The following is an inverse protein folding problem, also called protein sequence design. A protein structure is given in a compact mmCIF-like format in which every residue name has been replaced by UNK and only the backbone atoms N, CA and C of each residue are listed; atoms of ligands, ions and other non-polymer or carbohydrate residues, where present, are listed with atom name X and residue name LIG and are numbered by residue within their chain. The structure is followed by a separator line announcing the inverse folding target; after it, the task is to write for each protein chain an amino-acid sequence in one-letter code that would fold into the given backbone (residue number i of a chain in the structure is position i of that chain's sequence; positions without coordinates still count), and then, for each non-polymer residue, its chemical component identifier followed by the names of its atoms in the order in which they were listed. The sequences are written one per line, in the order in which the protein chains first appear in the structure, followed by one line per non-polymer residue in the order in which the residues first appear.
data_IF_023295018354
#
_entry.id   IF_023295018354
#
_cell.length_a   1.000
_cell.length_b   1.000
_cell.length_c   1.000
_cell.angle_alpha   90.00
_cell.angle_beta   90.00
_cell.angle_gamma   90.00
#
_symmetry.space_group_name_H-M   'P 1'
#
loop_
_entity.id
_entity.type
_entity.pdbx_description
1 polymer ?
#
# COMPACT_ATOMS: atom_id res chain seq x y z
N UNK A 1 -9.08 6.65 -36.47
CA UNK A 1 -9.14 5.30 -35.82
C UNK A 1 -8.36 5.33 -34.70
N UNK A 2 -7.16 5.32 -34.61
CA UNK A 2 -6.60 5.33 -33.07
C UNK A 2 -6.80 6.76 -32.39
N UNK A 3 -6.89 8.25 -33.52
CA UNK A 3 -6.84 9.28 -32.40
C UNK A 3 -8.35 9.22 -31.98
N UNK A 4 -9.76 8.80 -32.07
CA UNK A 4 -10.42 8.65 -31.85
C UNK A 4 -10.98 8.06 -31.22
N UNK A 5 -10.41 6.72 -30.60
CA UNK A 5 -10.96 5.74 -30.09
C UNK A 5 -11.24 6.05 -28.81
N UNK A 6 -10.69 6.99 -27.82
CA UNK A 6 -11.42 7.47 -26.50
C UNK A 6 -12.31 8.55 -26.67
N UNK A 7 -12.29 9.18 -27.63
CA UNK A 7 -12.94 10.34 -27.73
C UNK A 7 -14.82 10.20 -27.59
N UNK A 8 -15.44 9.72 -26.70
CA UNK A 8 -16.77 8.73 -26.11
C UNK A 8 -17.95 9.65 -26.82
N UNK A 9 -17.96 11.16 -26.12
CA UNK A 9 -18.50 12.37 -27.10
C UNK A 9 -18.53 12.36 -28.38
N UNK A 10 -17.50 12.02 -29.24
CA UNK A 10 -17.73 12.04 -30.33
C UNK A 10 -18.32 10.92 -31.12
N UNK A 11 -18.40 9.63 -30.68
CA UNK A 11 -19.33 8.75 -30.78
C UNK A 11 -20.71 8.43 -30.50
N UNK A 12 -21.09 9.62 -29.39
CA UNK A 12 -22.45 9.26 -29.42
C UNK A 12 -23.03 10.58 -28.26
N UNK A 13 -24.21 11.33 -28.94
CA UNK A 13 -24.57 12.03 -27.97
C UNK A 13 -25.40 11.84 -26.78
N UNK A 14 -25.22 10.60 -26.29
CA UNK A 14 -26.30 10.04 -24.85
C UNK A 14 -25.04 10.28 -23.88
N UNK A 15 -25.09 11.43 -22.44
CA UNK A 15 -23.91 11.73 -21.88
C UNK A 15 -24.11 10.35 -21.32
N UNK A 16 -25.36 9.35 -20.79
CA UNK A 16 -25.26 7.98 -19.92
C UNK A 16 -24.68 7.12 -20.72
N UNK A 17 -24.35 7.02 -22.05
CA UNK A 17 -23.88 6.27 -22.26
C UNK A 17 -22.57 6.41 -22.62
N UNK A 18 -21.94 7.55 -22.40
CA UNK A 18 -20.27 8.17 -22.40
C UNK A 18 -20.38 8.08 -20.77
N UNK A 19 -20.86 8.52 -20.01
CA UNK A 19 -21.11 7.87 -17.99
C UNK A 19 -20.26 6.53 -18.09
N UNK A 20 -21.35 5.64 -18.74
CA UNK A 20 -20.65 4.18 -18.95
C UNK A 20 -19.76 3.86 -19.04
N UNK A 21 -19.12 3.94 -20.43
CA UNK A 21 -17.94 4.09 -21.12
C UNK A 21 -16.72 4.53 -20.40
N UNK A 22 -16.51 5.53 -20.05
CA UNK A 22 -16.16 6.20 -19.24
C UNK A 22 -15.76 5.44 -17.66
N UNK A 23 -17.00 4.83 -16.96
CA UNK A 23 -16.97 4.11 -15.56
C UNK A 23 -16.33 2.93 -15.82
N UNK A 24 -16.58 2.25 -16.86
CA UNK A 24 -15.63 1.27 -17.63
C UNK A 24 -14.38 1.13 -17.90
N UNK A 25 -13.96 2.21 -18.34
CA UNK A 25 -12.29 2.64 -18.57
C UNK A 25 -12.13 2.58 -17.31
N UNK A 26 -12.63 3.37 -16.30
CA UNK A 26 -11.65 3.64 -15.09
C UNK A 26 -11.51 1.96 -14.68
N UNK A 27 -12.24 1.40 -14.21
CA UNK A 27 -11.91 0.05 -13.89
C UNK A 27 -10.56 -0.95 -15.07
N UNK A 28 -10.80 -0.56 -16.61
CA UNK A 28 -9.64 -0.72 -17.08
C UNK A 28 -8.58 -0.36 -16.85
N UNK A 29 -8.12 1.03 -16.41
CA UNK A 29 -7.18 1.50 -15.84
C UNK A 29 -6.58 1.62 -14.92
N UNK A 30 -7.30 0.97 -13.25
CA UNK A 30 -6.92 0.21 -12.25
C UNK A 30 -6.58 -1.05 -12.62
N UNK A 31 -7.10 -2.06 -13.33
CA UNK A 31 -6.41 -3.59 -13.85
C UNK A 31 -4.89 -3.48 -14.23
N UNK A 32 -4.93 -2.21 -15.41
CA UNK A 32 -3.26 -1.93 -15.63
C UNK A 32 -2.59 -1.62 -14.41
N UNK A 33 -2.90 -1.15 -13.54
CA UNK A 33 -2.18 -0.57 -12.11
C UNK A 33 -1.49 -1.60 -11.26
N UNK A 34 -2.49 -2.39 -10.75
CA UNK A 34 -2.89 -3.43 -10.31
C UNK A 34 -1.72 -4.52 -11.02
N UNK A 35 -1.84 -4.53 -12.12
CA UNK A 35 -1.29 -5.84 -12.92
C UNK A 35 0.56 -4.89 -13.02
N UNK A 36 0.73 -3.83 -12.98
CA UNK A 36 1.82 -3.41 -13.01
C UNK A 36 2.21 -3.68 -11.74
N UNK A 37 1.45 -3.15 -10.89
CA UNK A 37 2.29 -3.38 -9.41
C UNK A 37 2.54 -4.76 -8.81
N UNK A 38 1.19 -5.52 -8.92
CA UNK A 38 1.97 -6.97 -9.17
C UNK A 38 3.18 -7.30 -9.57
N UNK A 39 3.62 -7.05 -11.21
CA UNK A 39 4.79 -7.10 -11.72
C UNK A 39 5.80 -6.49 -10.73
N UNK A 40 5.66 -5.83 -10.43
CA UNK A 40 6.70 -4.89 -9.38
C UNK A 40 6.74 -5.69 -7.81
N UNK A 41 6.03 -5.95 -7.64
CA UNK A 41 6.52 -7.32 -6.34
C UNK A 41 6.39 -8.62 -6.41
N UNK A 42 6.65 -8.92 -8.09
CA UNK A 42 6.82 -10.16 -8.49
C UNK A 42 8.36 -10.14 -8.73
N UNK A 43 8.40 -9.18 -9.35
CA UNK A 43 9.88 -9.11 -9.81
C UNK A 43 10.62 -8.85 -7.91
N UNK A 44 10.76 -8.16 -7.49
CA UNK A 44 11.16 -7.86 -5.77
C UNK A 44 11.42 -9.58 -5.49
N UNK A 45 10.66 -10.50 -5.65
CA UNK A 45 9.96 -11.62 -4.95
C UNK A 45 11.20 -12.82 -5.88
N UNK A 46 11.33 -12.77 -7.22
CA UNK A 46 12.01 -14.07 -7.77
C UNK A 46 13.10 -13.38 -8.86
N UNK A 47 13.38 -12.24 -8.86
CA UNK A 47 14.53 -11.14 -9.48
C UNK A 47 15.56 -10.43 -8.78
N UNK A 48 15.39 -10.25 -7.67
CA UNK A 48 16.07 -9.09 -6.66
C UNK A 48 16.69 -9.73 -5.38
N UNK A 49 18.03 -8.82 -5.10
CA UNK A 49 18.57 -8.61 -3.95
C UNK A 49 17.65 -8.48 -2.53
N UNK A 50 16.18 -8.20 -2.52
CA UNK A 50 15.52 -7.65 -1.18
C UNK A 50 16.40 -8.11 0.10
N UNK A 51 16.26 -9.30 0.11
CA UNK A 51 16.59 -9.91 1.62
C UNK A 51 17.94 -9.30 1.64
N UNK A 52 19.33 -9.83 1.19
CA UNK A 52 20.50 -8.77 1.05
C UNK A 52 20.50 -7.76 1.44
N UNK A 53 19.97 -7.03 0.77
CA UNK A 53 19.73 -5.34 1.17
C UNK A 53 18.90 -4.96 2.35
N UNK A 54 18.36 -6.00 2.82
CA UNK A 54 17.95 -5.67 3.93
C UNK A 54 18.60 -6.13 4.73
N UNK A 55 19.48 -6.86 5.00
CA UNK A 55 20.85 -7.09 6.07
C UNK A 55 21.60 -5.82 6.00
N UNK A 56 21.90 -5.51 5.10
CA UNK A 56 22.93 -4.36 4.59
C UNK A 56 22.42 -3.16 3.66
N UNK A 57 21.51 -2.46 4.08
CA UNK A 57 20.80 -1.53 2.91
C UNK A 57 21.49 -0.32 3.00
N UNK A 58 22.95 0.40 3.41
CA UNK A 58 23.48 1.22 3.21
C UNK A 58 24.50 1.08 2.74
N UNK A 59 25.38 -0.53 2.30
CA UNK A 59 26.53 -0.48 1.19
C UNK A 59 25.46 -1.40 0.17
N UNK A 60 25.15 -2.55 0.02
CA UNK A 60 24.11 -3.39 -0.81
C UNK A 60 23.11 -1.98 -1.77
N UNK A 61 23.24 -1.81 -3.00
CA UNK A 61 22.09 -1.48 -4.33
C UNK A 61 21.07 -2.09 -4.35
N UNK A 62 19.76 -1.54 -4.32
CA UNK A 62 18.63 -2.14 -4.85
C UNK A 62 18.50 -2.42 -6.38
N UNK A 63 18.16 -3.95 -6.55
CA UNK A 63 18.32 -4.33 -7.54
C UNK A 63 16.87 -5.49 -7.88
N UNK A 64 15.97 -5.76 -9.05
CA UNK A 64 14.99 -6.26 -9.25
C UNK A 64 15.09 -6.85 -11.01
N UNK A 65 16.38 -6.72 -11.11
CA UNK A 65 16.08 -6.84 -12.87
C UNK A 65 17.37 -7.51 -13.47
N UNK A 66 17.01 -8.58 -13.76
CA UNK A 66 17.95 -9.18 -14.55
C UNK A 66 18.07 -9.28 -15.86
N UNK A 67 19.21 -9.54 -16.80
CA UNK A 67 18.92 -9.24 -18.10
C UNK A 67 19.65 -10.44 -18.76
N UNK A 68 19.02 -11.22 -19.58
CA UNK A 68 19.37 -12.36 -20.06
C UNK A 68 20.92 -12.58 -20.96
N UNK A 69 21.47 -13.36 -21.20
CA UNK A 69 22.81 -12.99 -21.45
C UNK A 69 22.90 -13.97 -22.83
N UNK A 70 22.11 -12.93 -23.74
CA UNK A 70 22.06 -13.28 -25.59
C UNK A 70 23.07 -12.93 -26.51
N UNK A 71 23.00 -11.60 -26.38
CA UNK A 71 23.83 -10.86 -27.41
C UNK A 71 25.07 -10.52 -26.64
N UNK A 72 25.72 -10.53 -25.29
CA UNK A 72 26.80 -9.69 -24.60
C UNK A 72 25.78 -8.60 -23.44
N UNK A 73 24.89 -8.55 -23.48
CA UNK A 73 23.85 -7.97 -22.92
C UNK A 73 24.08 -8.02 -21.74
N UNK A 74 24.36 -9.14 -20.78
CA UNK A 74 24.68 -9.52 -19.26
C UNK A 74 26.10 -8.63 -19.07
N UNK A 75 26.44 -7.56 -19.64
CA UNK A 75 27.34 -6.51 -18.98
C UNK A 75 26.44 -5.81 -18.15
N UNK A 76 24.93 -5.56 -18.63
CA UNK A 76 24.42 -4.42 -17.92
C UNK A 76 23.65 -5.16 -16.34
N UNK A 77 24.02 -6.20 -16.21
CA UNK A 77 23.88 -6.91 -15.23
C UNK A 77 24.88 -7.00 -13.85
N UNK A 78 24.99 -5.02 -13.46
CA UNK A 78 26.39 -4.88 -12.71
C UNK A 78 26.25 -5.54 -11.29
N UNK A 79 27.24 -5.72 -10.94
CA UNK A 79 27.55 -6.42 -9.05
C UNK A 79 27.22 -4.96 -8.41
N UNK A 80 26.07 -5.12 -7.87
CA UNK A 80 25.55 -4.33 -6.82
C UNK A 80 25.72 -4.73 -5.38
N UNK A 81 26.38 -6.11 -4.96
CA UNK A 81 26.03 -6.25 -3.88
C UNK A 81 25.36 -7.09 -3.05
N UNK A 82 26.09 -8.15 -2.28
CA UNK A 82 25.11 -9.23 -1.70
C UNK A 82 24.95 -10.23 -2.85
N UNK A 83 26.07 -10.13 -3.48
CA UNK A 83 26.37 -11.64 -4.25
C UNK A 83 25.12 -11.55 -5.42
N UNK A 84 24.82 -10.56 -5.75
CA UNK A 84 23.55 -10.12 -7.15
C UNK A 84 24.70 -9.63 -7.63
N UNK A 85 24.17 -9.73 -9.25
CA UNK A 85 24.42 -8.91 -10.32
C UNK A 85 22.79 -9.06 -11.16
N UNK A 86 22.43 -7.11 -11.40
CA UNK A 86 21.84 -6.75 -11.91
C UNK A 86 21.56 -6.03 -12.28
N UNK A 87 20.27 -5.52 -12.68
CA UNK A 87 20.05 -3.62 -13.15
C UNK A 87 19.55 -2.83 -11.53
N UNK A 88 20.75 -1.99 -11.34
CA UNK A 88 20.11 -1.36 -9.83
C UNK A 88 19.09 -0.41 -10.23
N UNK A 89 17.80 -0.60 -9.51
CA UNK A 89 16.78 -0.07 -9.86
C UNK A 89 16.44 1.40 -8.43
N UNK A 90 16.53 2.13 -9.23
CA UNK A 90 15.67 3.91 -8.27
C UNK A 90 14.66 4.02 -7.95
N UNK A 91 13.58 3.29 -8.41
CA UNK A 91 12.08 3.35 -7.71
C UNK A 91 11.38 3.47 -6.56
N UNK A 92 12.60 3.37 -5.57
CA UNK A 92 12.41 3.02 -4.24
C UNK A 92 11.26 1.98 -3.76
N UNK A 93 11.45 0.99 -4.63
CA UNK A 93 10.50 -0.13 -3.89
C UNK A 93 11.04 -0.89 -2.85
N UNK A 94 12.54 -0.93 -2.44
CA UNK A 94 13.25 -1.48 -1.46
C UNK A 94 12.55 -0.85 0.02
N UNK A 95 13.21 0.30 0.34
CA UNK A 95 12.51 1.24 0.98
C UNK A 95 10.98 1.27 1.84
N UNK A 96 10.34 1.27 0.30
CA UNK A 96 8.21 1.04 0.73
C UNK A 96 8.29 -0.02 1.27
N UNK A 97 8.61 -1.62 0.92
CA UNK A 97 8.67 -2.72 1.52
C UNK A 97 9.05 -2.80 3.08
N UNK A 98 10.02 -2.30 2.97
CA UNK A 98 10.47 -2.05 4.45
C UNK A 98 9.83 -1.60 5.61
N UNK A 99 9.62 -0.89 4.87
CA UNK A 99 8.62 0.09 5.97
C UNK A 99 7.15 -0.33 6.32
N UNK A 100 7.11 -1.11 5.63
CA UNK A 100 5.49 -2.05 5.49
C UNK A 100 5.88 -3.47 6.23
N UNK A 101 7.25 -3.75 6.68
CA UNK A 101 7.50 -4.54 7.62
C UNK A 101 7.65 -5.80 6.73
N UNK A 102 7.83 -6.35 5.64
CA UNK A 102 8.25 -7.26 4.65
C UNK A 102 9.47 -7.40 5.23
N UNK A 103 9.69 -8.51 5.04
CA UNK A 103 11.11 -9.09 5.67
C UNK A 103 11.43 -10.33 4.38
N UNK A 104 10.29 -11.36 3.94
CA UNK A 104 10.59 -12.26 2.67
C UNK A 104 10.25 -11.94 1.59
N UNK A 105 10.69 -13.00 0.89
CA UNK A 105 10.70 -13.06 -0.65
C UNK A 105 9.48 -14.06 -0.80
N UNK A 106 8.67 -14.56 0.09
CA UNK A 106 7.56 -15.59 -0.18
C UNK A 106 6.42 -13.90 0.61
N UNK A 107 6.59 -12.88 1.15
CA UNK A 107 6.02 -12.29 1.07
C UNK A 107 5.35 -11.50 0.51
N UNK A 108 6.52 -10.98 -0.77
CA UNK A 108 6.23 -9.97 -1.60
C UNK A 108 5.63 -11.15 -2.96
N UNK A 109 5.80 -12.25 -2.95
CA UNK A 109 5.09 -13.21 -3.75
C UNK A 109 4.05 -13.23 -3.53
N UNK A 110 3.13 -13.42 -2.46
CA UNK A 110 1.69 -13.40 -2.13
C UNK A 110 1.46 -12.15 -1.62
N UNK A 111 1.49 -10.85 -2.07
CA UNK A 111 1.43 -9.65 -2.31
C UNK A 111 1.35 -9.41 -3.89
N UNK A 112 2.10 -9.80 -4.75
CA UNK A 112 1.77 -10.12 -6.58
C UNK A 112 0.88 -11.10 -6.69
N UNK A 113 0.77 -12.32 -6.01
CA UNK A 113 -0.27 -12.49 -6.78
C UNK A 113 -1.74 -12.06 -6.00
N UNK A 114 -1.77 -11.56 -4.78
CA UNK A 114 -2.90 -10.73 -4.60
C UNK A 114 -3.16 -9.79 -5.67
N UNK A 115 -2.58 -8.97 -6.19
CA UNK A 115 -2.23 -7.70 -6.86
C UNK A 115 -2.79 -8.23 -8.25
N UNK A 116 -2.81 -9.65 -8.90
CA UNK A 116 -3.19 -10.09 -10.33
C UNK A 116 -4.46 -10.41 -9.69
N UNK A 117 -4.83 -10.79 -8.80
CA UNK A 117 -6.33 -11.55 -8.64
C UNK A 117 -6.86 -10.26 -8.66
N UNK A 118 -7.07 -9.51 -8.08
CA UNK A 118 -7.33 -7.99 -8.28
C UNK A 118 -7.04 -7.02 -9.52
N UNK A 119 -6.51 -7.16 -10.02
CA UNK A 119 -6.10 -6.94 -11.38
C UNK A 119 -7.48 -7.34 -12.53
N UNK A 120 -7.46 -9.13 -12.49
CA UNK A 120 -8.94 -9.33 -13.28
C UNK A 120 -10.02 -9.08 -12.42
N UNK A 121 -10.34 -8.77 -11.07
CA UNK A 121 -11.13 -8.28 -10.18
C UNK A 121 -11.81 -7.34 -10.65
N UNK A 122 -10.93 -5.86 -11.28
CA UNK A 122 -11.11 -5.11 -12.01
C UNK A 122 -11.38 -5.26 -13.35
N UNK A 123 -10.96 -6.11 -14.24
CA UNK A 123 -11.22 -6.29 -15.30
C UNK A 123 -12.84 -6.96 -15.63
N UNK A 124 -12.62 -7.73 -14.52
CA UNK A 124 -14.69 -8.12 -14.66
C UNK A 124 -15.69 -7.38 -13.83
N UNK A 125 -15.13 -6.10 -12.92
CA UNK A 125 -16.34 -5.21 -12.61
C UNK A 125 -16.46 -4.27 -13.90
N UNK A 126 -15.23 -3.86 -14.70
CA UNK A 126 -15.55 -3.02 -16.07
C UNK A 126 -16.17 -3.67 -16.22
N UNK A 127 -16.30 -4.79 -16.80
CA UNK A 127 -16.85 -5.32 -17.85
C UNK A 127 -18.68 -5.66 -17.38
N UNK A 128 -18.84 -6.21 -16.04
CA UNK A 128 -20.57 -6.20 -15.83
C UNK A 128 -20.52 -5.08 -15.14
N UNK A 129 -20.12 -4.18 -15.06
CA UNK A 129 -21.12 -2.64 -14.94
C UNK A 129 -21.22 -1.94 -16.22
N UNK A 130 -20.57 -2.64 -17.23
CA UNK A 130 -20.82 -1.76 -18.67
C UNK A 130 -22.04 -2.61 -19.46
N UNK A 131 -21.68 -4.28 -19.48
CA UNK A 131 -22.52 -5.35 -20.46
C UNK A 131 -23.63 -5.78 -19.53
N UNK A 132 -23.53 -5.88 -18.26
CA UNK A 132 -24.79 -6.85 -17.63
C UNK A 132 -25.64 -5.71 -16.55
N UNK A 133 -24.79 -4.97 -15.89
CA UNK A 133 -25.90 -4.42 -14.88
C UNK A 133 -25.19 -2.54 -14.75
N UNK A 134 -25.50 -1.64 -16.21
CA UNK A 134 -25.08 -0.79 -16.36
C UNK A 134 -25.53 0.74 -15.58
N UNK A 135 -25.10 1.15 -15.02
CA UNK A 135 -25.75 2.35 -14.15
C UNK A 135 -26.93 3.46 -14.91
N UNK A 136 -27.70 3.78 -14.61
CA UNK A 136 -28.36 5.28 -14.80
C UNK A 136 -27.52 6.40 -14.75
N UNK A 137 -27.98 7.72 -15.60
CA UNK A 137 -27.27 8.98 -15.09
C UNK A 137 -27.43 9.61 -13.86
N UNK A 138 -28.82 8.66 -13.36
CA UNK A 138 -29.52 9.61 -12.08
C UNK A 138 -28.14 9.28 -11.10
N UNK A 139 -27.52 7.76 -11.20
CA UNK A 139 -26.30 6.82 -9.95
C UNK A 139 -25.16 8.02 -10.62
N UNK A 140 -24.73 8.21 -11.53
CA UNK A 140 -22.93 9.20 -11.61
C UNK A 140 -23.69 10.41 -11.01
N UNK A 141 -24.76 11.36 -11.29
CA UNK A 141 -24.94 12.52 -10.94
C UNK A 141 -25.27 12.65 -9.02
N UNK A 142 -25.39 11.60 -8.51
CA UNK A 142 -25.42 11.59 -7.03
C UNK A 142 -24.14 12.38 -6.57
N UNK A 143 -23.61 13.22 -6.49
CA UNK A 143 -22.57 13.75 -6.22
C UNK A 143 -22.41 14.20 -4.63
N UNK A 144 -23.90 14.22 -4.18
CA UNK A 144 -23.60 14.06 -2.77
C UNK A 144 -23.16 12.70 -1.82
N UNK A 145 -23.43 11.56 -2.94
CA UNK A 145 -23.56 10.66 -1.99
C UNK A 145 -22.09 9.91 -2.67
N UNK A 146 -21.71 10.16 -3.92
CA UNK A 146 -20.00 10.36 -3.99
C UNK A 146 -18.75 10.80 -3.17
N UNK A 147 -19.62 12.10 -2.83
CA UNK A 147 -18.65 13.13 -1.92
C UNK A 147 -18.58 12.15 -0.78
N UNK A 148 -19.27 11.57 0.03
CA UNK A 148 -19.96 10.96 1.00
C UNK A 148 -18.81 10.15 1.75
N UNK A 149 -19.27 8.91 0.27
CA UNK A 149 -18.73 7.55 0.37
C UNK A 149 -16.71 7.58 -0.16
N UNK A 150 -16.32 8.99 -1.16
CA UNK A 150 -15.10 8.60 -1.52
C UNK A 150 -14.24 9.15 0.06
N UNK A 151 -15.04 9.88 0.57
CA UNK A 151 -14.74 11.14 1.70
C UNK A 151 -14.55 10.38 3.02
N UNK A 152 -15.61 10.06 3.63
CA UNK A 152 -15.03 8.59 4.43
C UNK A 152 -14.73 7.24 4.01
N UNK A 153 -15.54 6.74 3.04
CA UNK A 153 -15.35 5.21 2.92
C UNK A 153 -13.64 5.36 2.06
N UNK A 154 -13.68 5.64 1.16
CA UNK A 154 -11.86 5.46 -0.17
C UNK A 154 -11.15 6.16 1.29
N UNK A 155 -10.91 7.17 1.61
CA UNK A 155 -10.26 8.20 2.11
C UNK A 155 -10.36 7.95 3.50
N UNK A 156 -11.32 8.16 4.38
CA UNK A 156 -11.41 7.66 5.67
C UNK A 156 -10.86 6.11 6.31
N UNK A 157 -11.50 5.22 5.31
CA UNK A 157 -11.38 4.16 5.61
C UNK A 157 -9.93 4.04 5.33
N UNK A 158 -9.45 3.95 4.31
CA UNK A 158 -8.00 4.12 3.49
C UNK A 158 -7.17 4.29 4.76
N UNK A 159 -7.17 5.87 5.05
CA UNK A 159 -6.24 5.81 6.12
C UNK A 159 -6.26 4.92 7.11
N UNK A 160 -7.64 4.72 8.10
CA UNK A 160 -7.50 4.28 9.26
C UNK A 160 -6.93 2.27 8.87
N UNK A 161 -7.19 1.62 7.97
CA UNK A 161 -6.50 0.42 8.05
C UNK A 161 -5.37 0.56 7.64
N UNK A 162 -4.92 1.56 6.71
CA UNK A 162 -3.22 2.02 6.91
C UNK A 162 -2.98 2.03 8.27
N UNK A 163 -3.35 3.20 9.10
CA UNK A 163 -3.21 3.33 10.51
C UNK A 163 -2.99 2.14 11.32
N UNK A 164 -4.08 0.96 11.25
CA UNK A 164 -4.07 -0.16 11.87
C UNK A 164 -2.79 -1.09 11.43
N UNK A 165 -2.52 -1.15 9.88
CA UNK A 165 -1.33 -1.96 9.16
C UNK A 165 -0.02 -1.33 10.01
N UNK A 166 0.16 0.14 10.38
CA UNK A 166 1.28 0.45 10.23
C UNK A 166 1.68 0.53 11.80
N UNK A 167 0.69 0.27 12.96
CA UNK A 167 0.78 0.15 14.08
C UNK A 167 0.95 -1.46 14.43
N UNK A 168 0.46 -2.16 14.14
CA UNK A 168 0.16 -3.76 14.44
C UNK A 168 1.13 -4.16 13.72
N UNK A 169 1.81 -4.05 12.51
CA UNK A 169 2.76 -4.79 11.82
C UNK A 169 3.87 -3.95 11.41
N UNK A 170 3.91 -2.92 10.81
CA UNK A 170 5.40 -1.98 10.23
C UNK A 170 5.82 -1.41 11.25
N UNK A 171 5.27 -1.43 12.21
CA UNK A 171 6.00 -0.67 13.76
C UNK A 171 7.04 -1.26 14.51
N UNK A 172 6.31 -2.71 14.94
CA UNK A 172 7.02 -3.60 15.95
C UNK A 172 8.04 -4.49 14.52
N UNK A 173 8.31 -4.75 13.54
CA UNK A 173 9.44 -5.36 12.26
C UNK A 173 10.18 -4.08 12.18
N UNK A 174 9.79 -2.58 12.00
CA UNK A 174 10.66 -1.57 12.11
C UNK A 174 11.54 -1.15 13.09
N UNK A 175 10.82 -1.57 14.51
CA UNK A 175 11.49 -1.63 15.63
C UNK A 175 12.75 -2.25 16.01
N UNK A 176 12.85 -3.71 15.55
CA UNK A 176 13.49 -4.57 15.79
C UNK A 176 14.61 -4.59 14.77
N UNK A 177 14.52 -4.68 13.41
CA UNK A 177 15.28 -4.33 12.17
C UNK A 177 16.52 -2.87 12.66
N UNK A 178 15.59 -1.64 13.76
CA UNK A 178 16.41 -0.52 14.07
C UNK A 178 17.47 -1.06 14.72
N UNK A 179 17.08 -1.88 15.72
CA UNK A 179 18.14 -2.58 16.32
C UNK A 179 18.80 -3.69 16.28
N UNK A 180 19.00 -3.73 14.57
CA UNK A 180 19.77 -4.37 14.50
C UNK A 180 19.38 -5.76 14.40
N UNK A 181 18.65 -6.11 14.78
CA UNK A 181 17.93 -7.63 14.44
C UNK A 181 17.74 -8.39 12.93
N UNK A 182 18.44 -9.42 12.66
CA UNK A 182 18.26 -9.80 11.72
C UNK A 182 17.39 -10.13 11.04
N UNK A 183 16.50 -9.88 9.36
CA UNK A 183 15.67 -10.41 9.49
C UNK A 183 15.04 -11.92 9.37
N UNK A 184 15.63 -12.88 9.61
CA UNK A 184 15.49 -14.16 9.79
C UNK A 184 15.02 -14.46 10.64
N UNK A 185 15.73 -13.60 11.98
CA UNK A 185 15.56 -13.70 13.29
C UNK A 185 13.93 -13.08 14.01
N UNK A 186 13.25 -12.28 13.22
CA UNK A 186 12.66 -11.61 13.64
C UNK A 186 11.07 -12.66 13.99
N UNK A 187 10.17 -12.10 14.26
CA UNK A 187 8.96 -13.10 14.50
C UNK A 187 8.16 -12.49 13.02
N UNK A 188 7.18 -13.47 12.96
CA UNK A 188 6.43 -12.90 11.56
C UNK A 188 5.18 -12.13 12.19
N UNK A 189 4.55 -11.40 11.53
CA UNK A 189 4.02 -10.18 11.42
C UNK A 189 2.33 -10.84 12.42
N UNK A 190 1.92 -12.31 11.84
CA UNK A 190 1.05 -12.80 12.62
C UNK A 190 0.84 -13.24 14.14
N UNK A 191 2.36 -13.49 14.57
CA UNK A 191 2.65 -13.33 15.99
C UNK A 191 2.53 -11.83 16.82
N UNK A 192 2.99 -10.97 16.46
CA UNK A 192 2.91 -9.51 17.04
C UNK A 192 1.08 -9.37 17.10
N UNK A 193 0.17 -10.11 16.25
CA UNK A 193 -1.37 -9.76 16.34
C UNK A 193 -1.63 -10.47 16.98
N UNK A 194 -1.17 -12.15 17.46
CA UNK A 194 -1.69 -13.03 18.18
C UNK A 194 -1.60 -12.96 19.72
N UNK A 195 -0.26 -12.71 19.69
CA UNK A 195 0.85 -12.22 21.37
C UNK A 195 1.19 -10.98 21.36
N UNK A 196 -0.20 -10.87 22.22
CA UNK A 196 -0.10 -9.53 22.89
C UNK A 196 1.28 -8.87 23.81
N UNK A 197 1.50 -9.92 24.62
CA UNK A 197 3.23 -10.30 24.82
C UNK A 197 4.20 -9.31 24.25
N UNK A 198 4.40 -10.12 23.38
CA UNK A 198 5.69 -9.85 22.47
C UNK A 198 5.45 -7.98 21.69
N UNK A 199 4.01 -7.62 21.68
CA UNK A 199 3.70 -6.13 21.55
C UNK A 199 4.37 -5.55 23.02
N UNK A 200 3.68 -5.93 23.95
CA UNK A 200 4.07 -4.99 24.89
C UNK A 200 5.52 -5.27 25.39
N UNK A 201 6.22 -6.15 24.95
CA UNK A 201 7.50 -5.25 25.41
C UNK A 201 7.85 -4.37 24.46
N UNK A 202 7.95 -4.41 23.37
CA UNK A 202 8.49 -3.06 22.31
C UNK A 202 7.27 -1.79 22.83
N UNK A 203 6.06 -2.08 23.28
CA UNK A 203 5.33 -0.90 23.27
C UNK A 203 4.41 -1.13 24.66
N UNK A 204 5.03 -0.58 25.91
CA UNK A 204 4.40 -0.93 27.33
C UNK A 204 2.90 -0.92 27.07
N UNK A 205 2.43 -0.02 26.64
CA UNK A 205 0.50 0.13 26.86
C UNK A 205 -0.39 -0.31 26.24
N UNK A 206 0.18 -1.71 25.65
CA UNK A 206 -0.35 -2.46 24.58
C UNK A 206 -0.98 -3.27 26.18
N UNK A 207 -0.41 -3.67 26.67
CA UNK A 207 -0.65 -4.04 28.10
C UNK A 207 -2.24 -3.69 28.90
N UNK A 208 -2.29 -2.31 28.81
CA UNK A 208 -3.27 -1.91 29.16
C UNK A 208 -4.72 -1.94 28.32
N UNK A 209 -4.26 -2.66 26.90
CA UNK A 209 -5.55 -3.34 25.78
C UNK A 209 -6.15 -1.72 25.26
N UNK A 210 -7.26 -2.17 25.00
CA UNK A 210 -8.28 -0.82 24.12
C UNK A 210 -9.50 -0.18 25.81
N UNK A 211 -9.19 -0.06 26.47
CA UNK A 211 -9.79 0.46 27.16
C UNK A 211 -9.60 1.96 27.27
N UNK A 212 -7.84 2.20 27.53
CA UNK A 212 -7.91 4.02 27.30
C UNK A 212 -8.80 4.28 25.84
N UNK A 213 -9.07 4.55 25.16
CA UNK A 213 -9.00 4.24 23.38
C UNK A 213 -11.07 4.44 24.11
N UNK A 214 -11.53 3.61 24.44
CA UNK A 214 -12.96 4.24 24.83
C UNK A 214 -13.35 4.71 26.58
N UNK A 215 -12.33 5.38 27.30
CA UNK A 215 -12.85 6.02 28.37
C UNK A 215 -12.10 7.70 27.53
N UNK A 216 -11.53 7.66 26.66
CA UNK A 216 -10.61 8.90 26.09
C UNK A 216 -9.69 9.58 27.11
N UNK A 217 -8.80 8.49 27.41
CA UNK A 217 -7.66 8.43 28.18
C UNK A 217 -6.11 8.43 27.10
N UNK A 218 -6.52 9.12 26.13
CA UNK A 218 -5.39 8.51 25.15
C UNK A 218 -4.06 9.03 25.13
N UNK A 219 -3.64 9.64 26.48
CA UNK A 219 -2.39 10.20 26.55
C UNK A 219 -1.34 8.82 26.65
N UNK A 220 -2.35 7.56 27.39
CA UNK A 220 -1.51 6.13 27.51
C UNK A 220 -1.03 5.21 25.98
N UNK A 221 -1.74 6.18 24.98
CA UNK A 221 -0.71 5.26 23.46
C UNK A 221 0.57 6.27 22.71
N UNK A 222 1.07 7.16 23.90
CA UNK A 222 2.07 7.74 23.43
C UNK A 222 3.40 7.20 23.26
N UNK A 223 3.80 5.50 23.11
CA UNK A 223 4.55 4.95 22.86
C UNK A 223 4.61 4.70 21.24
N UNK A 224 3.27 4.76 20.76
CA UNK A 224 3.58 3.95 19.50
C UNK A 224 2.86 5.23 18.28
N UNK A 225 1.76 5.90 19.01
CA UNK A 225 1.29 7.20 18.17
C UNK A 225 2.05 8.14 19.28
N UNK A 226 3.15 8.86 18.32
CA UNK A 226 4.17 10.07 18.32
C UNK A 226 4.01 11.44 18.04
N UNK A 227 4.44 12.15 18.23
CA UNK A 227 4.40 13.76 17.75
C UNK A 227 6.38 14.01 17.90
N UNK A 228 7.08 13.29 17.42
CA UNK A 228 8.34 13.29 17.77
C UNK A 228 8.66 14.71 16.50
N UNK A 229 8.04 14.83 15.42
CA UNK A 229 8.75 15.79 14.16
C UNK A 229 10.29 15.91 14.09
N UNK A 230 10.31 15.09 12.81
CA UNK A 230 11.81 15.13 12.28
C UNK A 230 12.01 13.42 11.83
N UNK A 231 13.65 13.14 11.89
CA UNK A 231 14.03 12.23 11.04
C UNK A 231 14.13 11.04 12.35
N UNK A 232 14.33 9.59 11.84
CA UNK A 232 15.19 8.38 12.89
C UNK A 232 16.31 8.84 12.04
N UNK A 233 17.42 9.15 13.67
CA UNK A 233 18.89 8.77 12.72
C UNK A 233 19.10 7.54 12.74
N UNK A 234 18.27 6.64 12.91
CA UNK A 234 19.02 5.43 12.56
C UNK A 234 18.57 5.17 10.95
N UNK A 235 17.59 5.45 10.43
CA UNK A 235 17.41 5.11 9.21
C UNK A 235 17.40 6.39 7.97
N UNK A 236 17.57 7.30 8.58
CA UNK A 236 17.05 8.92 7.73
C UNK A 236 15.85 9.26 7.50
N UNK A 237 14.95 8.40 7.92
CA UNK A 237 13.76 8.10 7.41
C UNK A 237 12.77 9.05 8.30
N UNK A 238 11.82 9.70 7.80
CA UNK A 238 10.63 9.72 9.14
C UNK A 238 10.17 8.77 10.09
N UNK A 239 9.94 8.80 11.43
CA UNK A 239 9.70 8.01 12.20
C UNK A 239 8.02 7.50 12.00
N UNK A 240 8.40 6.08 11.81
CA UNK A 240 6.58 5.39 11.95
C UNK A 240 5.89 5.43 12.88
N UNK A 241 6.16 5.67 14.06
CA UNK A 241 5.14 6.30 14.92
C UNK A 241 4.30 7.46 14.53
N UNK A 242 5.01 8.71 14.20
CA UNK A 242 4.73 9.81 13.33
C UNK A 242 3.64 9.27 12.37
N UNK A 243 3.92 8.76 11.69
CA UNK A 243 3.22 8.57 10.08
C UNK A 243 1.96 7.80 11.20
N UNK A 244 2.36 6.57 11.68
CA UNK A 244 1.05 6.25 12.21
C UNK A 244 -0.26 7.05 12.93
N UNK A 245 0.48 7.73 13.73
CA UNK A 245 -0.78 8.69 14.15
C UNK A 245 -1.15 9.88 13.07
N UNK A 246 -0.23 10.45 12.18
CA UNK A 246 -0.54 11.55 11.06
C UNK A 246 -1.98 10.67 10.43
N UNK A 247 -2.02 9.35 9.96
CA UNK A 247 -2.74 8.26 9.27
C UNK A 247 -4.07 7.85 10.13
N UNK A 248 -3.89 8.17 11.31
CA UNK A 248 -4.79 8.17 11.99
C UNK A 248 -5.62 9.35 12.02
N UNK A 249 -5.08 10.12 12.42
CA UNK A 249 -5.55 11.85 12.44
C UNK A 249 -6.55 11.98 11.03
N UNK A 250 -6.31 11.94 10.28
CA UNK A 250 -6.30 11.88 8.46
C UNK A 250 -7.84 11.14 8.61
N UNK A 251 -8.10 9.64 9.17
CA UNK A 251 -8.65 8.93 9.05
C UNK A 251 -9.95 9.41 9.66
N UNK A 252 -9.45 9.64 10.87
CA UNK A 252 -10.97 10.80 11.92
C UNK A 252 -11.27 12.09 11.13
N UNK A 253 -10.33 12.82 10.17
CA UNK A 253 -10.76 13.81 9.51
C UNK A 253 -11.89 13.73 8.44
N UNK A 254 -11.62 12.73 7.76
CA UNK A 254 -11.83 12.07 6.46
C UNK A 254 -13.45 12.06 7.07
N UNK A 255 -13.19 10.42 7.78
CA UNK A 255 -14.65 9.84 8.49
C UNK A 255 -15.79 11.36 8.64
N UNK A 256 -15.13 12.04 8.98
CA UNK A 256 -16.08 13.48 9.68
C UNK A 256 -16.36 14.46 8.14
N UNK A 257 -15.40 14.91 7.43
CA UNK A 257 -15.78 15.79 6.60
C UNK A 257 -16.74 14.12 5.22
N UNK A 258 -16.76 13.40 5.51
CA UNK A 258 -18.12 12.66 4.54
C UNK A 258 -18.80 12.51 5.12
N UNK A 259 -19.16 13.15 6.13
CA UNK A 259 -20.86 13.44 6.45
C UNK A 259 -21.02 14.57 6.52
N UNK A 260 -20.88 15.02 5.64
CA UNK A 260 -20.89 16.69 5.51
C UNK A 260 -22.31 17.16 4.41
N UNK A 261 -22.21 15.98 3.73
CA UNK A 261 -23.33 16.62 2.67
C UNK A 261 -24.46 15.43 2.75
N UNK A 262 -25.47 16.55 3.03
CA UNK A 262 -27.40 15.72 2.76
C UNK A 262 -27.49 14.54 2.33
N UNK A 263 -27.96 13.60 3.18
CA UNK A 263 -28.33 12.16 1.62
C UNK A 263 -29.74 12.00 1.84
N UNK A 264 -30.40 10.93 2.42
CA UNK A 264 -31.40 10.18 2.52
C UNK A 264 -31.83 10.23 4.17
N UNK A 265 -31.18 10.97 4.82
CA UNK A 265 -31.43 11.61 5.82
C UNK A 265 -30.53 12.78 6.63
#
# INVERSE_FOLDING_TARGET
LHADAHDFDSHTSSLEEVSRKIFSAHFGQLAIIFLWLSGMYFHGARFSNYTAWLNNPTLIKPSAQIVWPIVGQEILNGDVGGGFQGIQITSGFFQLWRASGITTETQLYATAIGGLVMSALMVFAGWFHYHKSAPKLEWFQNVESMMNHHLAGLLGLGCLGWAGHQIHVALPINKLLDAGISPQELPLPHEFLVNRELMAQLYPSFSKGILPFFTLNWSEYSDFLTFKGGLNPITGGLWLSDTAHHHLALAVLFIIAGHMYRTNW
#
